data_IF_303945557983
#
_entry.id   IF_303945557983
#
_cell.length_a   1.000
_cell.length_b   1.000
_cell.length_c   1.000
_cell.angle_alpha   90.00
_cell.angle_beta   90.00
_cell.angle_gamma   90.00
#
_symmetry.space_group_name_H-M   'P 1'
#
loop_
_entity.id
_entity.type
_entity.pdbx_description
1 polymer ?
#
# COMPACT_ATOMS: atom_id res chain seq x y z
N UNK A 1 -11.06 15.51 -20.43
CA UNK A 1 -10.06 14.84 -19.95
C UNK A 1 -9.74 14.54 -18.33
N UNK A 2 -9.99 12.95 -18.38
CA UNK A 2 -9.91 12.59 -17.26
C UNK A 2 -8.50 12.21 -16.43
N UNK A 3 -8.25 13.57 -15.20
CA UNK A 3 -6.92 13.79 -14.19
C UNK A 3 -7.24 12.83 -13.75
N UNK A 4 -5.84 12.13 -13.79
CA UNK A 4 -5.33 10.59 -13.60
C UNK A 4 -4.67 11.42 -12.00
N UNK A 5 -5.06 11.00 -10.53
CA UNK A 5 -4.59 10.39 -9.50
C UNK A 5 -3.75 9.24 -9.44
N UNK A 6 -2.63 9.27 -9.01
CA UNK A 6 -2.09 7.85 -9.48
C UNK A 6 -1.14 7.61 -7.88
N UNK A 7 -1.34 5.98 -7.65
CA UNK A 7 0.17 5.85 -6.16
C UNK A 7 1.34 5.74 -7.12
N UNK A 8 2.14 5.85 -6.61
CA UNK A 8 3.98 5.81 -6.98
C UNK A 8 4.57 5.54 -5.93
N UNK A 9 5.76 5.07 -6.45
CA UNK A 9 7.07 5.25 -5.38
C UNK A 9 6.72 3.96 -3.90
N UNK A 10 5.60 2.98 -4.42
CA UNK A 10 5.25 1.85 -2.85
C UNK A 10 6.64 1.67 -2.19
N UNK A 11 6.45 1.73 -1.06
CA UNK A 11 8.34 1.37 -0.50
C UNK A 11 7.36 0.94 0.91
N UNK A 12 8.26 -0.53 1.36
CA UNK A 12 8.12 -1.23 2.40
C UNK A 12 9.33 -0.66 3.17
N UNK A 13 9.73 0.02 4.43
CA UNK A 13 11.16 -0.25 5.52
C UNK A 13 12.08 0.97 4.13
N UNK A 14 11.78 1.71 3.66
CA UNK A 14 12.32 2.95 2.68
C UNK A 14 12.80 2.28 1.21
N UNK A 15 12.64 0.42 1.37
CA UNK A 15 13.04 0.29 0.35
C UNK A 15 12.02 -0.31 -0.79
N UNK A 16 12.13 -0.65 -2.03
CA UNK A 16 11.08 -1.24 -3.30
C UNK A 16 10.97 -2.52 -3.28
N UNK A 17 9.95 -3.24 -3.40
CA UNK A 17 9.63 -4.34 -3.03
C UNK A 17 10.68 -5.36 -2.25
N UNK A 18 11.31 -5.04 -0.96
CA UNK A 18 12.00 -5.74 0.09
C UNK A 18 11.48 -7.43 -0.01
N UNK A 19 12.19 -8.39 0.26
CA UNK A 19 12.67 -8.92 0.76
C UNK A 19 13.00 -10.10 2.27
N UNK A 20 12.07 -10.64 3.09
CA UNK A 20 12.65 -10.75 4.23
C UNK A 20 12.48 -9.96 5.26
N UNK A 21 11.06 -9.20 5.19
CA UNK A 21 11.33 -7.87 5.92
C UNK A 21 10.96 -8.97 7.56
N UNK A 22 11.93 -8.35 8.81
CA UNK A 22 11.74 -8.97 9.71
C UNK A 22 10.67 -8.22 10.75
N UNK A 23 10.85 -7.06 10.36
CA UNK A 23 10.53 -6.05 11.55
C UNK A 23 9.08 -6.37 11.51
N UNK A 24 8.71 -6.30 12.93
CA UNK A 24 7.37 -6.69 12.74
C UNK A 24 5.83 -5.56 12.71
N UNK A 25 6.42 -4.62 12.56
CA UNK A 25 5.46 -3.05 12.24
C UNK A 25 6.08 -2.32 11.12
N UNK A 26 6.22 -2.88 10.21
CA UNK A 26 7.04 -2.27 9.24
C UNK A 26 6.38 -0.95 8.66
N UNK A 27 6.92 -0.24 8.03
CA UNK A 27 6.90 1.15 7.74
C UNK A 27 6.23 1.07 5.82
N UNK A 28 5.14 1.50 5.54
CA UNK A 28 4.94 1.86 4.48
C UNK A 28 4.75 3.04 3.92
N UNK A 29 4.85 3.44 3.18
CA UNK A 29 5.17 5.33 2.29
C UNK A 29 5.23 5.10 0.93
N UNK A 30 4.47 5.68 0.57
CA UNK A 30 4.13 6.02 -1.18
C UNK A 30 3.86 7.72 -1.51
N UNK A 31 3.97 7.75 -3.13
CA UNK A 31 3.36 9.10 -3.14
C UNK A 31 2.64 9.04 -4.05
N UNK A 32 1.65 10.19 -3.97
CA UNK A 32 0.73 11.01 -4.83
C UNK A 32 1.40 11.46 -6.09
N UNK A 33 1.02 11.06 -7.44
CA UNK A 33 1.72 11.96 -8.77
C UNK A 33 0.20 12.18 -9.32
N UNK A 34 0.13 13.47 -9.64
CA UNK A 34 -1.33 14.14 -10.63
C UNK A 34 -0.56 15.29 -11.24
N UNK A 35 -1.39 15.72 -11.99
CA UNK A 35 -1.33 17.01 -12.86
C UNK A 35 -1.92 18.11 -12.43
N UNK A 36 -3.06 18.07 -11.22
CA UNK A 36 -3.42 18.73 -10.35
C UNK A 36 -2.87 19.51 -9.14
N UNK A 37 -2.43 20.87 -9.13
CA UNK A 37 -1.91 21.53 -8.18
C UNK A 37 -3.23 21.74 -7.00
N UNK A 38 -2.25 21.99 -5.88
CA UNK A 38 -2.74 21.84 -4.87
C UNK A 38 -4.22 20.69 -4.37
N UNK A 39 -3.61 19.54 -4.59
CA UNK A 39 -4.35 18.42 -4.63
C UNK A 39 -3.18 17.37 -2.95
N UNK A 40 -4.47 17.16 -2.60
CA UNK A 40 -3.92 16.43 -0.90
C UNK A 40 -4.46 15.60 -0.99
N UNK A 41 -3.60 14.47 -0.17
CA UNK A 41 -4.68 12.84 -0.09
C UNK A 41 -5.63 13.94 1.38
N UNK A 42 -6.99 12.53 1.32
CA UNK A 42 -7.84 13.09 1.66
C UNK A 42 -8.35 11.38 3.03
N UNK A 43 -7.93 10.85 1.94
CA UNK A 43 -8.40 9.16 2.85
C UNK A 43 -6.64 7.97 1.52
N UNK A 44 -6.78 6.83 2.25
CA UNK A 44 -6.20 5.98 1.60
C UNK A 44 -6.88 4.19 2.34
N UNK A 45 -6.31 3.60 1.00
CA UNK A 45 -6.04 2.05 1.42
C UNK A 45 -5.49 0.76 1.16
N UNK A 46 -5.14 0.14 1.71
CA UNK A 46 -3.73 -0.58 1.83
C UNK A 46 -4.02 -2.09 1.87
N UNK A 47 -3.68 -2.82 0.76
CA UNK A 47 -4.16 -4.22 0.56
C UNK A 47 -2.78 -4.82 -0.06
N UNK A 48 -2.82 -6.13 1.07
CA UNK A 48 -2.08 -7.24 1.00
C UNK A 48 -2.79 -8.38 0.54
N UNK A 49 -2.04 -9.07 -0.39
CA UNK A 49 -2.10 -10.83 -0.76
C UNK A 49 -0.79 -11.61 -1.43
N UNK A 50 -0.65 -12.92 -1.30
CA UNK A 50 0.06 -13.28 -1.52
C UNK A 50 0.85 -13.45 -3.13
N UNK A 51 -0.39 -13.05 -3.78
CA UNK A 51 -0.25 -12.69 -4.91
C UNK A 51 -0.51 -11.21 -5.99
N UNK A 52 -0.30 -10.96 -7.07
CA UNK A 52 -0.44 -9.90 -7.35
C UNK A 52 -2.06 -10.17 -7.86
N UNK A 53 -2.19 -11.34 -9.12
CA UNK A 53 -3.36 -11.90 -9.37
C UNK A 53 -4.71 -11.39 -7.74
N UNK A 54 -4.66 -12.24 -6.91
CA UNK A 54 -4.87 -11.72 -5.28
C UNK A 54 -5.87 -10.39 -4.96
N UNK A 55 -4.45 -9.54 -4.98
CA UNK A 55 -5.23 -8.40 -5.32
C UNK A 55 -5.71 -8.11 -6.52
N UNK A 56 -5.35 -7.79 -7.57
CA UNK A 56 -6.45 -7.32 -8.68
C UNK A 56 -7.74 -7.86 -8.71
N UNK A 57 -8.01 -9.15 -8.32
CA UNK A 57 -9.23 -9.85 -8.02
C UNK A 57 -9.93 -9.48 -6.57
N UNK A 58 -9.04 -8.72 -5.72
CA UNK A 58 -9.92 -8.51 -4.64
C UNK A 58 -10.52 -9.80 -3.74
N UNK A 59 -9.76 -10.88 -4.06
CA UNK A 59 -9.35 -12.18 -3.41
C UNK A 59 -8.72 -12.87 -2.91
N UNK A 60 -8.83 -13.50 -1.84
CA UNK A 60 -8.00 -14.29 -0.45
C UNK A 60 -6.82 -12.77 -0.79
N UNK A 61 -7.13 -11.91 -0.04
CA UNK A 61 -6.43 -10.89 0.48
C UNK A 61 -6.15 -11.91 1.95
N UNK A 62 -4.55 -11.25 2.29
CA UNK A 62 -3.96 -11.48 3.44
C UNK A 62 -4.72 -10.16 4.18
N UNK A 63 -4.81 -9.41 3.98
CA UNK A 63 -4.81 -8.27 4.92
C UNK A 63 -5.39 -6.54 4.39
N UNK A 64 -6.85 -6.17 4.28
CA UNK A 64 -7.52 -5.03 4.09
C UNK A 64 -7.88 -4.05 4.71
N UNK A 65 -7.11 -2.76 5.29
CA UNK A 65 -7.93 -1.94 6.21
C UNK A 65 -9.27 -0.95 5.91
N UNK A 66 -9.46 -1.49 4.76
CA UNK A 66 -10.75 -0.68 4.52
C UNK A 66 -10.10 0.82 3.81
N UNK A 67 -11.01 1.71 4.02
CA UNK A 67 -10.61 3.30 3.36
C UNK A 67 -10.51 3.76 4.83
N UNK A 68 -9.40 4.45 4.57
CA UNK A 68 -8.96 5.27 6.16
C UNK A 68 -8.95 6.81 5.84
N UNK A 69 -10.23 7.62 6.22
CA UNK A 69 -10.08 8.59 5.77
C UNK A 69 -9.24 9.53 6.64
N UNK A 70 -8.06 9.61 6.39
CA UNK A 70 -6.84 10.39 6.63
C UNK A 70 -5.92 10.60 5.84
N UNK A 71 -5.25 11.56 5.81
CA UNK A 71 -4.16 11.93 4.53
C UNK A 71 -2.69 12.29 5.00
N UNK A 72 -2.55 10.83 5.82
CA UNK A 72 -1.43 10.64 6.23
C UNK A 72 -1.51 9.04 6.77
N UNK A 73 -0.88 8.27 5.98
CA UNK A 73 -0.37 7.61 7.58
C UNK A 73 0.40 7.43 8.79
N UNK A 74 -0.57 7.17 10.20
CA UNK A 74 0.43 7.80 11.04
C UNK A 74 0.40 6.20 11.69
N UNK A 75 -0.09 5.43 11.47
CA UNK A 75 0.22 4.21 12.25
C UNK A 75 0.60 3.01 11.43
N UNK A 76 1.88 2.29 12.12
CA UNK A 76 2.98 1.56 11.35
C UNK A 76 2.35 0.02 11.80
N UNK A 77 1.45 -0.53 10.31
CA UNK A 77 0.98 -1.50 10.40
C UNK A 77 1.88 -2.75 10.42
N UNK A 78 1.16 -3.90 11.67
CA UNK A 78 2.03 -4.91 11.53
C UNK A 78 1.60 -6.02 10.96
N UNK A 79 2.52 -6.24 9.70
CA UNK A 79 1.99 -7.39 8.32
C UNK A 79 3.02 -8.06 8.45
N UNK A 80 1.94 -9.18 9.39
CA UNK A 80 2.18 -10.45 9.75
C UNK A 80 2.42 -11.68 9.07
N UNK A 81 3.11 -11.84 8.63
CA UNK A 81 4.25 -12.43 7.48
C UNK A 81 4.53 -14.06 7.63
N UNK A 82 3.73 -14.91 8.19
CA UNK A 82 4.44 -16.09 7.65
C UNK A 82 4.50 -16.66 6.29
N UNK A 83 5.62 -17.03 6.43
CA UNK A 83 6.47 -17.82 4.41
C UNK A 83 7.10 -16.78 3.65
N UNK A 84 8.14 -17.10 3.17
CA UNK A 84 8.52 -16.47 2.16
C UNK A 84 8.06 -16.80 0.72
N UNK A 85 7.16 -16.24 0.51
CA UNK A 85 6.39 -16.34 -0.77
C UNK A 85 6.02 -14.74 -1.07
N UNK A 86 6.75 -14.40 -2.12
CA UNK A 86 5.95 -12.59 -2.65
C UNK A 86 4.99 -12.37 -2.57
N UNK A 87 5.08 -10.96 -1.77
CA UNK A 87 4.34 -10.32 -1.49
C UNK A 87 3.73 -9.18 -2.04
N UNK A 88 2.40 -9.03 -2.99
CA UNK A 88 2.27 -7.89 -3.02
C UNK A 88 1.54 -6.91 -2.36
N UNK A 89 1.95 -5.45 -2.09
CA UNK A 89 1.54 -4.26 -1.29
C UNK A 89 0.68 -3.28 -2.69
N UNK A 90 -0.56 -3.05 -2.26
CA UNK A 90 -1.42 -1.64 -3.18
C UNK A 90 -1.87 -1.13 -2.02
N UNK A 91 -1.82 -0.01 -2.28
CA UNK A 91 -1.60 0.98 -2.05
C UNK A 91 -2.76 1.53 -3.27
N UNK A 92 -4.59 1.88 -2.73
CA UNK A 92 -5.49 2.30 -3.61
C UNK A 92 -6.03 3.99 -3.05
N UNK A 93 -5.99 4.72 -3.96
CA UNK A 93 -6.35 6.15 -3.77
C UNK A 93 -7.83 6.46 -3.42
#
# INVERSE_FOLDING_TARGET
MTQATRVTQLRCEYMTNPFGIDVKKPRLSWRLSTDRRGTRQIAYQVRVAYTEKNLIHESNLVWDLGKVLDGVIRENFLIFGKGGRSRALRAVE
#
